data_IF_535646501766
#
_entry.id   IF_535646501766
#
_cell.length_a   1.000
_cell.length_b   1.000
_cell.length_c   1.000
_cell.angle_alpha   90.00
_cell.angle_beta   90.00
_cell.angle_gamma   90.00
#
_symmetry.space_group_name_H-M   'P 1'
#
loop_
_entity.id
_entity.type
_entity.pdbx_description
1 polymer ?
#
# COMPACT_ATOMS: atom_id res chain seq x y z
N UNK A 1 34.74 -20.37 28.48
CA UNK A 1 34.17 -20.45 26.71
C UNK A 1 32.84 -20.19 27.06
N UNK A 2 32.11 -19.02 28.13
CA UNK A 2 31.04 -18.67 27.82
C UNK A 2 30.03 -18.77 26.30
N UNK A 3 29.95 -19.50 25.89
CA UNK A 3 29.21 -19.94 24.96
C UNK A 3 27.67 -18.71 24.66
N UNK A 4 27.92 -18.14 23.61
CA UNK A 4 26.89 -17.31 23.39
C UNK A 4 24.96 -17.57 23.00
N UNK A 5 24.63 -17.60 24.32
CA UNK A 5 23.50 -18.52 24.84
C UNK A 5 22.21 -17.70 24.17
N UNK A 6 22.28 -16.24 23.82
CA UNK A 6 21.43 -15.50 22.88
C UNK A 6 21.47 -15.67 21.57
N UNK A 7 22.87 -15.84 20.93
CA UNK A 7 22.64 -16.21 20.07
C UNK A 7 22.10 -17.88 19.49
N UNK A 8 22.43 -18.83 20.29
CA UNK A 8 21.30 -19.81 19.95
C UNK A 8 20.11 -20.14 20.02
N UNK A 9 19.80 -19.26 21.22
CA UNK A 9 18.27 -19.54 21.07
C UNK A 9 17.62 -18.24 19.82
N UNK A 10 18.37 -17.50 19.19
CA UNK A 10 17.55 -16.75 17.83
C UNK A 10 17.77 -17.52 16.80
N UNK A 11 19.04 -18.48 16.97
CA UNK A 11 18.85 -19.56 16.24
C UNK A 11 17.87 -21.02 16.01
N UNK A 12 17.47 -21.46 17.51
CA UNK A 12 16.78 -22.43 17.31
C UNK A 12 15.38 -21.79 16.75
N UNK A 13 14.88 -20.16 17.76
CA UNK A 13 13.65 -20.01 16.91
C UNK A 13 13.51 -19.71 15.55
N UNK A 14 14.62 -19.67 14.15
CA UNK A 14 14.39 -19.50 13.51
C UNK A 14 14.53 -20.80 12.46
N UNK A 15 14.78 -22.10 13.40
CA UNK A 15 14.67 -23.52 13.03
C UNK A 15 12.73 -23.67 12.55
N UNK A 16 12.61 -23.43 14.22
CA UNK A 16 10.99 -23.53 14.35
C UNK A 16 10.19 -23.21 13.59
N UNK A 17 10.54 -21.09 13.60
CA UNK A 17 9.58 -20.58 12.14
C UNK A 17 9.73 -21.55 10.63
N UNK A 18 10.90 -21.86 10.66
CA UNK A 18 11.04 -22.62 9.10
C UNK A 18 10.04 -24.03 9.27
N UNK A 19 10.49 -24.76 10.29
CA UNK A 19 9.82 -26.08 10.28
C UNK A 19 8.15 -25.49 10.71
N UNK A 20 7.13 -24.72 11.09
CA UNK A 20 6.12 -24.47 10.92
C UNK A 20 5.75 -24.01 9.31
N UNK A 21 6.77 -22.73 8.68
CA UNK A 21 6.54 -22.48 7.33
C UNK A 21 6.44 -23.74 6.57
N UNK A 22 7.02 -24.75 6.61
CA UNK A 22 6.93 -25.71 5.71
C UNK A 22 5.79 -26.59 6.27
N UNK A 23 5.33 -26.57 7.68
CA UNK A 23 3.77 -27.52 7.88
C UNK A 23 2.67 -26.64 7.48
N UNK A 24 2.75 -25.30 7.34
CA UNK A 24 1.97 -25.01 6.72
C UNK A 24 1.51 -24.15 5.25
N UNK A 25 2.87 -24.59 4.35
CA UNK A 25 3.05 -24.21 3.43
C UNK A 25 1.62 -25.19 1.99
N UNK A 26 1.60 -24.60 1.10
CA UNK A 26 0.30 -24.76 0.14
C UNK A 26 1.26 -26.31 -0.87
N UNK A 27 0.44 -27.20 -0.82
CA UNK A 27 0.83 -28.81 -1.31
C UNK A 27 0.29 -28.79 -2.67
N UNK A 28 -0.43 -27.62 -3.28
CA UNK A 28 -0.31 -27.66 -4.70
C UNK A 28 -0.04 -26.43 -5.22
N UNK A 29 0.04 -26.38 -7.01
CA UNK A 29 0.95 -25.14 -7.44
C UNK A 29 -0.60 -24.17 -7.67
N UNK A 30 -1.24 -24.38 -7.65
CA UNK A 30 -2.79 -23.29 -6.75
C UNK A 30 -2.31 -22.41 -5.83
N UNK A 31 -2.10 -23.17 -4.96
CA UNK A 31 -1.63 -22.49 -3.46
C UNK A 31 -0.65 -21.60 -3.17
N UNK A 32 0.39 -22.62 -4.24
CA UNK A 32 1.55 -21.97 -4.43
C UNK A 32 1.54 -20.68 -5.21
N UNK A 33 0.99 -20.34 -5.79
CA UNK A 33 0.81 -19.44 -7.16
C UNK A 33 -0.56 -18.50 -6.44
N UNK A 34 -1.77 -18.66 -5.38
CA UNK A 34 -2.44 -17.85 -4.75
C UNK A 34 -1.55 -17.54 -4.04
N UNK A 35 -0.61 -17.99 -3.06
CA UNK A 35 0.00 -17.57 -1.94
C UNK A 35 1.01 -16.29 -2.51
N UNK A 36 1.96 -16.69 -3.54
CA UNK A 36 3.06 -15.65 -4.23
C UNK A 36 1.75 -14.36 -4.86
N UNK A 37 0.56 -14.41 -5.51
CA UNK A 37 -0.03 -13.31 -5.90
C UNK A 37 -1.06 -12.47 -4.47
N UNK A 38 -1.06 -13.32 -3.54
CA UNK A 38 -1.27 -12.77 -1.92
C UNK A 38 0.09 -11.54 -1.65
N UNK A 39 0.96 -11.92 -1.44
CA UNK A 39 2.33 -11.11 -1.16
C UNK A 39 2.44 -10.15 -1.77
N UNK A 40 2.13 -10.01 -3.50
CA UNK A 40 2.22 -9.28 -4.77
C UNK A 40 1.37 -8.27 -4.20
N UNK A 41 -0.13 -8.59 -3.83
CA UNK A 41 -0.95 -7.91 -3.70
C UNK A 41 -1.00 -6.91 -2.04
N UNK A 42 -0.81 -7.55 -1.58
CA UNK A 42 0.14 -6.87 -0.17
C UNK A 42 0.97 -5.70 -0.44
N UNK A 43 1.66 -5.96 -1.26
CA UNK A 43 2.94 -5.03 -1.82
C UNK A 43 2.55 -3.65 -2.13
N UNK A 44 1.27 -3.94 -3.09
CA UNK A 44 0.42 -3.05 -3.81
C UNK A 44 -0.22 -2.08 -3.07
N UNK A 45 -0.80 -2.80 -2.05
CA UNK A 45 -1.68 -2.20 -0.77
C UNK A 45 -0.95 -1.38 -0.04
N UNK A 46 0.56 -1.44 0.24
CA UNK A 46 1.36 -0.96 0.84
C UNK A 46 1.67 0.27 0.60
N UNK A 47 2.17 0.04 -0.95
CA UNK A 47 2.19 1.16 -1.96
C UNK A 47 1.24 2.12 -1.94
N UNK A 48 -0.55 1.68 -1.67
CA UNK A 48 -0.99 2.48 -2.33
C UNK A 48 -1.75 3.56 -1.19
N UNK A 49 -1.37 3.24 0.55
CA UNK A 49 -1.50 3.57 1.19
C UNK A 49 -0.37 4.07 1.91
N UNK A 50 0.58 4.16 1.05
CA UNK A 50 1.92 4.92 1.65
C UNK A 50 1.47 6.37 0.77
N UNK A 51 1.14 6.04 -0.57
CA UNK A 51 1.18 7.55 -1.66
C UNK A 51 -0.33 7.75 -1.22
N UNK A 52 -1.52 7.36 -0.83
CA UNK A 52 -2.32 7.66 -0.08
C UNK A 52 -1.75 8.75 1.27
N UNK A 53 -1.28 8.26 2.13
CA UNK A 53 -1.09 9.24 3.12
C UNK A 53 -0.40 10.61 2.73
N UNK A 54 0.34 10.25 1.88
CA UNK A 54 1.49 11.39 1.22
C UNK A 54 0.90 12.22 1.05
N UNK A 55 -0.59 11.96 0.10
CA UNK A 55 -1.46 12.93 -0.83
C UNK A 55 -2.26 13.99 1.00
N UNK A 56 -2.50 12.90 1.82
CA UNK A 56 -3.56 13.43 2.43
C UNK A 56 -2.58 14.36 3.91
N UNK A 57 -1.00 14.05 4.02
CA UNK A 57 -0.22 15.47 4.63
C UNK A 57 0.03 16.06 3.67
N UNK A 58 0.22 16.20 2.39
CA UNK A 58 0.47 17.54 1.75
C UNK A 58 -1.06 18.01 1.66
N UNK A 59 -2.18 17.65 1.35
CA UNK A 59 -3.57 18.67 1.30
C UNK A 59 -3.63 19.15 2.75
N UNK A 60 -3.37 18.83 4.25
CA UNK A 60 -3.05 19.20 4.93
C UNK A 60 -2.27 20.25 5.36
N UNK A 61 -1.13 19.99 4.96
CA UNK A 61 0.03 21.10 5.04
C UNK A 61 -0.59 22.46 4.35
N UNK A 62 -1.41 22.24 3.11
CA UNK A 62 -1.73 22.90 2.12
C UNK A 62 -2.64 23.93 3.31
N UNK A 63 -3.83 23.76 3.78
CA UNK A 63 -4.67 24.34 4.56
C UNK A 63 -4.51 24.83 5.87
N UNK A 64 -3.35 24.19 6.31
CA UNK A 64 -2.89 24.59 7.52
C UNK A 64 -2.09 25.85 7.78
N UNK A 65 -0.97 26.25 6.53
CA UNK A 65 -0.17 26.79 5.82
C UNK A 65 -0.93 28.37 5.70
N UNK A 66 -2.66 28.63 5.46
CA UNK A 66 -3.12 29.98 5.14
C UNK A 66 -3.38 30.76 6.83
N UNK A 67 -2.96 30.05 7.68
CA UNK A 67 -3.14 30.92 9.08
C UNK A 67 -1.74 31.64 9.69
N UNK A 68 -0.62 31.47 9.14
CA UNK A 68 0.71 31.42 9.88
C UNK A 68 1.62 32.89 9.37
N UNK A 69 0.73 33.37 8.25
CA UNK A 69 1.68 35.08 7.65
C UNK A 69 1.26 35.25 7.80
N UNK A 70 -0.04 36.39 8.66
CA UNK A 70 -0.54 37.63 9.14
C UNK A 70 0.54 37.94 10.71
N UNK A 71 1.81 38.93 10.86
CA UNK A 71 2.03 38.54 11.38
C UNK A 71 3.41 39.42 11.06
N UNK A 72 3.89 40.33 10.15
CA UNK A 72 4.91 41.39 9.96
C UNK A 72 4.33 42.25 8.58
N UNK A 73 3.46 42.96 8.93
CA UNK A 73 2.70 44.28 7.88
C UNK A 73 2.32 45.46 8.41
N UNK A 74 3.72 46.09 8.24
CA UNK A 74 3.08 47.43 9.61
C UNK A 74 1.61 48.72 9.56
N UNK A 75 1.46 48.98 10.72
CA UNK A 75 0.60 49.70 11.12
C UNK A 75 0.16 50.71 10.07
N UNK A 76 -1.27 50.49 9.44
CA UNK A 76 -1.90 51.21 8.81
C UNK A 76 -3.06 51.43 9.03
N UNK A 77 -3.69 52.19 9.63
CA UNK A 77 -5.17 52.90 10.01
C UNK A 77 -6.25 52.79 9.18
N UNK A 78 -7.20 52.24 9.35
CA UNK A 78 -8.33 52.19 8.19
C UNK A 78 -9.92 51.69 8.80
N UNK A 79 -10.54 52.41 9.42
CA UNK A 79 -11.93 51.89 9.77
C UNK A 79 -12.56 51.47 8.98
N UNK A 80 -14.34 50.96 10.03
CA UNK A 80 -15.24 50.49 9.58
C UNK A 80 -15.84 49.45 8.52
N UNK A 81 -16.55 48.56 8.93
CA UNK A 81 -17.94 48.04 9.13
C UNK A 81 -18.43 47.15 7.75
N UNK A 82 -18.84 46.56 7.80
CA UNK A 82 -20.33 45.64 8.10
C UNK A 82 -20.44 43.68 8.12
N UNK A 83 -21.26 43.89 9.48
CA UNK A 83 -21.94 42.43 9.38
C UNK A 83 -23.06 41.80 8.62
N UNK A 84 -22.90 40.91 7.97
CA UNK A 84 -24.34 40.05 7.84
C UNK A 84 -24.12 38.58 7.72
N UNK A 85 -24.64 37.94 8.30
CA UNK A 85 -25.63 36.49 8.25
C UNK A 85 -24.85 35.19 8.10
N UNK A 86 -24.93 34.73 9.41
CA UNK A 86 -24.75 33.24 10.07
C UNK A 86 -26.46 32.80 9.95
N UNK A 87 -26.17 31.55 9.11
CA UNK A 87 -27.74 30.62 9.51
C UNK A 87 -26.77 28.94 9.23
N UNK A 88 -26.96 28.17 10.39
CA UNK A 88 -26.62 27.40 10.89
C UNK A 88 -27.74 26.14 10.62
N UNK A 89 -27.11 25.17 10.09
CA UNK A 89 -27.42 23.88 9.71
C UNK A 89 -26.51 22.25 9.59
N UNK A 90 -27.12 21.70 11.46
CA UNK A 90 -26.73 20.31 11.66
C UNK A 90 -27.72 19.36 10.71
N UNK A 91 -26.81 18.17 10.11
CA UNK A 91 -26.37 17.12 10.30
C UNK A 91 -27.62 16.50 10.93
N UNK A 92 -27.45 15.14 10.81
CA UNK A 92 -27.75 13.70 11.02
C UNK A 92 -27.21 12.46 9.88
N UNK A 93 -26.63 11.99 10.11
CA UNK A 93 -26.02 10.50 9.53
C UNK A 93 -26.28 9.27 10.59
N UNK A 94 -26.76 8.45 10.46
CA UNK A 94 -26.89 7.29 11.01
C UNK A 94 -25.41 6.71 11.05
N UNK A 95 -25.03 5.88 12.10
CA UNK A 95 -24.12 4.85 12.15
C UNK A 95 -24.52 3.59 12.93
N UNK A 96 -24.97 2.50 12.96
CA UNK A 96 -25.15 1.38 13.35
C UNK A 96 -23.48 0.73 13.81
N UNK A 97 -23.80 0.39 15.03
CA UNK A 97 -22.95 -0.33 15.51
C UNK A 97 -22.93 -1.65 16.25
N UNK A 98 -22.47 -3.08 15.45
CA UNK A 98 -22.78 -4.57 15.95
C UNK A 98 -21.66 -4.27 16.55
N UNK A 99 -22.15 -5.09 17.35
CA UNK A 99 -20.92 -5.40 18.72
C UNK A 99 -20.25 -6.93 17.89
N UNK A 100 -19.23 -6.83 18.46
CA UNK A 100 -18.81 -8.13 18.55
C UNK A 100 -17.97 -8.40 20.05
N UNK A 101 -18.62 -9.22 20.84
CA UNK A 101 -17.55 -9.76 21.92
C UNK A 101 -16.77 -10.76 21.40
N UNK A 102 -15.47 -11.02 22.15
CA UNK A 102 -15.10 -12.23 22.55
C UNK A 102 -13.33 -11.96 23.27
N UNK A 103 -13.45 -12.76 24.04
CA UNK A 103 -12.54 -13.07 25.56
C UNK A 103 -10.92 -13.43 25.31
N UNK A 104 -11.00 -12.84 26.46
CA UNK A 104 -9.46 -13.67 27.50
C UNK A 104 -7.87 -13.96 26.89
N UNK A 105 -7.43 -13.63 27.61
CA UNK A 105 -6.20 -14.22 28.35
C UNK A 105 -5.36 -14.61 27.25
N UNK A 106 -3.61 -13.61 27.09
CA UNK A 106 -2.71 -13.83 27.42
C UNK A 106 -1.31 -12.85 28.05
N UNK A 107 -0.93 -12.93 28.96
CA UNK A 107 0.61 -12.39 29.54
C UNK A 107 1.54 -12.51 29.40
N UNK A 108 2.18 -12.48 28.24
CA UNK A 108 3.57 -12.71 27.77
C UNK A 108 3.85 -11.27 27.96
N UNK A 109 4.83 -11.07 29.41
CA UNK A 109 5.56 -10.08 29.34
C UNK A 109 7.19 -10.69 28.67
N UNK A 110 6.83 -9.63 27.69
CA UNK A 110 8.31 -9.49 26.80
C UNK A 110 8.59 -8.12 27.05
N UNK A 111 10.45 -8.39 27.35
CA UNK A 111 11.06 -6.91 27.43
C UNK A 111 10.58 -6.17 26.58
N UNK A 112 10.49 -4.91 25.74
CA UNK A 112 10.46 -4.62 24.94
C UNK A 112 11.09 -2.75 25.42
N UNK A 113 12.62 -3.52 25.83
CA UNK A 113 12.92 -1.67 25.64
C UNK A 113 13.98 -1.78 23.74
N UNK A 114 13.07 -1.03 23.40
CA UNK A 114 13.72 -1.00 21.87
C UNK A 114 12.73 -0.08 21.08
N UNK A 115 11.66 0.82 21.51
CA UNK A 115 10.85 1.27 20.81
C UNK A 115 12.20 2.53 19.65
N UNK A 116 12.97 2.53 19.48
CA UNK A 116 13.46 3.61 18.31
C UNK A 116 12.03 4.11 17.63
N UNK A 117 11.71 5.38 17.99
CA UNK A 117 10.57 5.90 17.35
C UNK A 117 10.97 6.29 15.63
N UNK A 118 11.12 5.06 14.57
CA UNK A 118 11.47 5.20 13.69
C UNK A 118 10.01 5.98 12.78
N UNK A 119 9.39 6.70 13.51
CA UNK A 119 8.58 7.70 12.66
C UNK A 119 8.79 8.85 12.47
N UNK A 120 10.38 9.30 12.05
CA UNK A 120 10.35 10.84 12.21
C UNK A 120 11.17 10.92 11.10
N UNK A 121 11.12 9.92 10.40
CA UNK A 121 11.92 10.14 9.04
C UNK A 121 10.89 10.67 7.55
N UNK A 122 9.63 10.37 7.67
CA UNK A 122 8.21 11.25 7.03
C UNK A 122 8.63 12.83 6.78
N UNK A 123 8.86 13.54 8.53
CA UNK A 123 8.84 14.99 8.43
C UNK A 123 9.44 15.88 7.90
N UNK A 124 11.14 15.30 6.95
CA UNK A 124 11.94 15.81 6.31
C UNK A 124 11.67 15.76 5.00
N UNK A 125 11.11 14.76 4.23
CA UNK A 125 10.69 14.49 2.99
C UNK A 125 10.05 15.56 2.20
N UNK A 126 9.52 16.66 2.30
CA UNK A 126 8.77 18.25 2.33
C UNK A 126 7.32 17.65 1.89
N UNK A 127 6.74 18.62 1.53
CA UNK A 127 4.98 18.22 1.12
C UNK A 127 5.24 18.97 -0.75
N UNK A 128 3.64 17.82 -1.44
CA UNK A 128 3.88 17.94 -2.70
C UNK A 128 3.13 19.29 -3.07
N UNK A 129 3.14 20.09 -3.63
CA UNK A 129 2.76 21.24 -4.66
C UNK A 129 1.49 20.87 -5.28
N UNK A 130 0.23 21.68 -5.68
CA UNK A 130 -1.27 21.02 -6.09
C UNK A 130 -0.54 20.58 -7.53
N UNK A 131 0.19 21.01 -7.97
CA UNK A 131 0.41 20.20 -9.21
C UNK A 131 0.76 18.50 -9.26
N UNK A 132 1.97 18.63 -8.36
CA UNK A 132 2.32 17.05 -7.07
C UNK A 132 1.30 16.31 -7.07
N UNK A 133 0.73 17.24 -6.69
CA UNK A 133 -0.81 16.43 -5.66
C UNK A 133 -1.63 15.75 -6.74
N UNK A 134 -2.18 16.75 -7.91
CA UNK A 134 -2.99 15.74 -9.03
C UNK A 134 -2.11 14.79 -9.65
N UNK A 135 -0.54 14.68 -9.90
CA UNK A 135 -0.06 13.50 -10.20
C UNK A 135 0.01 12.53 -8.97
N UNK A 136 -0.09 12.82 -7.71
CA UNK A 136 0.23 11.65 -7.21
C UNK A 136 -1.23 11.14 -6.75
N UNK A 137 -2.54 11.54 -6.95
CA UNK A 137 -3.67 11.58 -7.52
C UNK A 137 -4.00 10.40 -8.59
N UNK A 138 -3.55 10.65 -9.67
CA UNK A 138 -3.69 10.00 -10.53
C UNK A 138 -3.01 8.48 -10.75
N UNK A 139 -1.27 8.50 -9.85
CA UNK A 139 -0.47 7.13 -9.57
C UNK A 139 -1.26 6.59 -8.45
N UNK A 140 -2.31 7.05 -7.86
CA UNK A 140 -3.03 6.67 -6.62
C UNK A 140 -3.82 5.68 -7.46
N UNK A 141 -4.65 5.95 -8.20
CA UNK A 141 -5.56 5.78 -9.32
C UNK A 141 -5.01 3.92 -9.99
N UNK A 142 -3.59 4.55 -10.64
CA UNK A 142 -3.32 3.24 -11.60
C UNK A 142 -2.91 2.12 -10.30
N UNK A 143 -2.39 2.35 -8.91
CA UNK A 143 -1.89 1.64 -8.10
C UNK A 143 -3.46 1.28 -7.79
N UNK A 144 -4.70 1.49 -7.50
CA UNK A 144 -6.17 1.05 -7.30
C UNK A 144 -5.84 0.19 -8.34
N UNK A 145 -5.99 0.48 -9.59
CA UNK A 145 -6.11 -0.24 -10.91
C UNK A 145 -5.29 -1.74 -10.97
N UNK A 146 -4.11 -1.60 -10.57
CA UNK A 146 -3.20 -2.69 -10.57
C UNK A 146 -3.50 -3.78 -9.22
N UNK A 147 -4.50 -2.65 -8.20
CA UNK A 147 -4.95 -4.09 -6.85
C UNK A 147 -5.87 -4.35 -7.59
N UNK A 148 -6.78 -3.83 -8.12
CA UNK A 148 -8.12 -4.65 -9.01
C UNK A 148 -7.98 -5.56 -10.27
N UNK A 149 -6.52 -5.36 -10.69
CA UNK A 149 -6.38 -6.64 -11.80
C UNK A 149 -5.80 -8.25 -10.88
N UNK A 150 -4.93 -7.14 -9.58
CA UNK A 150 -4.22 -8.41 -9.04
C UNK A 150 -5.76 -9.32 -8.31
N UNK A 151 -6.60 -8.96 -8.04
CA UNK A 151 -8.11 -9.62 -7.87
C UNK A 151 -9.20 -9.88 -8.31
N UNK A 152 -8.56 -8.79 -9.90
CA UNK A 152 -9.47 -10.32 -10.93
C UNK A 152 -8.70 -11.10 -10.99
N UNK A 153 -7.38 -11.47 -11.03
CA UNK A 153 -6.84 -13.04 -11.23
C UNK A 153 -7.00 -13.51 -10.39
N UNK A 154 -6.83 -13.40 -9.28
CA UNK A 154 -6.70 -14.17 -8.13
C UNK A 154 -7.85 -15.31 -7.92
N UNK A 155 -8.83 -14.26 -8.26
CA UNK A 155 -10.52 -15.45 -7.71
C UNK A 155 -10.51 -16.20 -9.33
N UNK A 156 -10.39 -15.97 -10.39
CA UNK A 156 -10.22 -17.37 -10.72
C UNK A 156 -9.44 -18.64 -10.62
N UNK A 157 -8.01 -17.93 -10.40
CA UNK A 157 -6.62 -19.09 -9.88
C UNK A 157 -7.68 -20.22 -8.85
N UNK A 158 -8.37 -19.33 -7.77
CA UNK A 158 -8.95 -19.96 -6.47
C UNK A 158 -10.32 -21.02 -7.12
N UNK A 159 -10.46 -20.19 -7.91
CA UNK A 159 -12.83 -21.08 -8.41
C UNK A 159 -12.26 -21.81 -9.83
N UNK A 160 -11.28 -21.70 -10.29
CA UNK A 160 -11.45 -22.30 -11.56
C UNK A 160 -10.45 -23.86 -11.51
N UNK A 161 -10.33 -24.19 -12.83
CA UNK A 161 -9.85 -25.76 -12.80
C UNK A 161 -8.45 -26.32 -12.00
N UNK A 162 -7.98 -27.24 -11.52
CA UNK A 162 -6.34 -27.34 -11.08
C UNK A 162 -5.90 -26.92 -11.94
N UNK A 163 -4.30 -26.53 -11.56
CA UNK A 163 -3.19 -25.91 -11.89
C UNK A 163 -2.30 -26.83 -12.08
N UNK A 164 -2.09 -27.78 -13.16
CA UNK A 164 -0.67 -28.81 -13.06
C UNK A 164 0.20 -28.68 -14.00
N UNK A 165 1.14 -29.62 -14.59
CA UNK A 165 1.71 -29.34 -15.54
C UNK A 165 1.25 -29.81 -17.27
N UNK A 166 0.17 -31.00 -16.97
CA UNK A 166 -0.45 -30.37 -18.29
C UNK A 166 -1.22 -29.49 -18.65
N UNK A 167 -1.59 -28.57 -17.66
CA UNK A 167 -2.78 -27.16 -17.65
C UNK A 167 -1.91 -26.09 -17.40
N UNK A 168 -2.29 -25.42 -18.36
CA UNK A 168 -1.66 -23.78 -18.23
C UNK A 168 -0.75 -23.56 -16.69
N UNK A 169 -0.09 -24.82 -16.12
CA UNK A 169 1.37 -23.87 -15.27
C UNK A 169 1.89 -22.87 -15.59
N UNK A 170 2.81 -23.04 -16.85
CA UNK A 170 4.03 -21.93 -17.61
C UNK A 170 3.20 -20.60 -17.93
N UNK A 171 1.75 -20.71 -17.80
CA UNK A 171 0.98 -19.24 -17.94
C UNK A 171 0.98 -18.73 -16.88
N UNK A 172 0.37 -19.13 -15.90
CA UNK A 172 0.65 -18.83 -14.48
C UNK A 172 1.90 -18.75 -13.82
N UNK A 173 3.09 -19.14 -14.00
CA UNK A 173 4.03 -18.77 -13.81
C UNK A 173 4.20 -17.84 -14.47
N UNK A 174 4.52 -17.77 -15.47
CA UNK A 174 4.96 -16.19 -15.95
C UNK A 174 4.07 -15.09 -15.67
N UNK A 175 2.44 -15.38 -15.42
CA UNK A 175 1.75 -14.63 -14.45
C UNK A 175 1.94 -14.11 -13.65
N UNK A 176 2.70 -15.07 -13.05
CA UNK A 176 2.80 -14.61 -11.08
C UNK A 176 4.31 -13.81 -11.13
N UNK A 177 5.28 -13.70 -12.14
CA UNK A 177 6.77 -13.77 -12.42
C UNK A 177 6.66 -12.24 -12.62
N UNK A 178 5.33 -11.79 -13.64
CA UNK A 178 4.69 -10.36 -13.93
C UNK A 178 4.15 -9.83 -12.76
N UNK A 179 3.22 -10.20 -12.08
CA UNK A 179 3.17 -9.99 -10.76
C UNK A 179 3.86 -9.33 -9.70
N UNK A 180 5.53 -9.95 -9.30
CA UNK A 180 6.51 -10.07 -8.96
C UNK A 180 7.01 -8.20 -9.29
N UNK A 181 7.02 -8.15 -10.90
CA UNK A 181 7.80 -7.36 -10.88
C UNK A 181 6.22 -5.62 -11.10
N UNK A 182 4.95 -5.81 -10.94
CA UNK A 182 4.14 -5.07 -10.66
C UNK A 182 4.27 -4.60 -9.69
N UNK A 183 4.47 -5.08 -8.88
CA UNK A 183 5.10 -4.73 -7.47
C UNK A 183 5.88 -3.86 -6.89
N UNK A 184 7.18 -4.66 -7.51
CA UNK A 184 8.38 -4.01 -7.84
C UNK A 184 8.01 -1.99 -8.51
N UNK A 185 7.59 -2.38 -9.66
CA UNK A 185 6.99 -1.10 -10.20
C UNK A 185 6.10 0.00 -9.75
N UNK A 186 5.26 -0.54 -8.60
CA UNK A 186 4.57 0.22 -7.79
C UNK A 186 5.46 1.40 -6.65
N UNK A 187 5.96 -0.17 -5.66
CA UNK A 187 7.13 0.45 -5.17
C UNK A 187 7.72 1.91 -5.72
N UNK A 188 8.54 1.79 -6.69
CA UNK A 188 9.79 2.63 -7.53
C UNK A 188 8.77 4.16 -8.40
N UNK A 189 7.17 3.71 -8.32
CA UNK A 189 6.30 4.52 -8.64
C UNK A 189 6.09 5.53 -7.34
N UNK A 190 5.82 5.23 -6.62
CA UNK A 190 5.47 6.07 -5.36
C UNK A 190 7.09 6.46 -4.81
N UNK A 191 8.04 5.80 -4.50
CA UNK A 191 9.31 6.26 -4.54
C UNK A 191 9.90 7.51 -5.12
N UNK A 192 9.53 7.56 -6.85
CA UNK A 192 9.34 9.04 -7.65
C UNK A 192 8.89 10.40 -6.99
N UNK A 193 7.77 10.00 -6.25
CA UNK A 193 6.84 10.91 -5.83
C UNK A 193 7.16 11.70 -4.61
N UNK A 194 8.19 11.11 -3.96
CA UNK A 194 8.62 11.60 -2.74
C UNK A 194 9.25 13.20 -3.32
N UNK A 195 9.16 14.30 -2.56
CA UNK A 195 9.97 15.19 -2.87
C UNK A 195 11.22 15.29 -2.15
N UNK A 196 12.45 15.90 -3.19
CA UNK A 196 12.15 17.09 -4.40
C UNK A 196 11.48 16.20 -5.51
N UNK A 197 10.76 16.45 -6.58
CA UNK A 197 10.41 16.15 -7.83
C UNK A 197 11.32 16.60 -8.88
N UNK A 198 12.48 15.65 -8.85
CA UNK A 198 13.78 16.48 -9.72
C UNK A 198 13.59 15.58 -11.20
N UNK A 199 12.75 14.87 -11.45
CA UNK A 199 12.59 14.31 -13.23
C UNK A 199 11.10 13.51 -13.04
N UNK A 200 10.26 14.75 -13.86
CA UNK A 200 8.73 14.07 -14.18
C UNK A 200 9.16 13.29 -15.39
N UNK A 201 10.17 12.66 -16.12
CA UNK A 201 10.53 12.00 -17.46
C UNK A 201 10.52 10.50 -16.47
N UNK A 202 11.77 10.33 -15.08
CA UNK A 202 11.32 8.95 -14.66
C UNK A 202 9.88 8.70 -13.89
N UNK A 203 9.35 9.50 -13.15
CA UNK A 203 8.25 9.09 -12.98
C UNK A 203 6.77 8.76 -14.02
N UNK A 204 6.96 9.33 -15.34
CA UNK A 204 6.23 8.73 -16.63
C UNK A 204 7.14 7.60 -16.55
N UNK A 205 8.40 7.29 -16.72
CA UNK A 205 8.81 6.04 -17.15
C UNK A 205 8.57 4.86 -16.35
N UNK A 206 8.47 5.30 -14.87
CA UNK A 206 7.65 4.05 -13.76
C UNK A 206 5.95 4.04 -14.00
N UNK A 207 5.50 4.91 -14.43
CA UNK A 207 3.65 4.89 -14.56
C UNK A 207 3.88 3.84 -16.00
N UNK A 208 4.35 4.09 -17.01
CA UNK A 208 4.40 2.88 -18.19
C UNK A 208 5.02 2.05 -18.10
N UNK A 209 5.54 1.43 -16.92
CA UNK A 209 6.47 -0.25 -16.86
C UNK A 209 5.15 -0.67 -15.97
N UNK A 210 4.81 0.40 -15.14
CA UNK A 210 3.44 -0.60 -14.66
C UNK A 210 2.16 -0.68 -15.43
N UNK A 211 1.80 0.18 -16.24
CA UNK A 211 1.00 0.08 -17.34
C UNK A 211 1.17 -1.34 -17.99
N UNK A 212 2.10 -1.43 -18.78
CA UNK A 212 3.03 -2.18 -19.52
C UNK A 212 2.85 -3.93 -19.22
N UNK A 213 3.25 -3.89 -17.37
CA UNK A 213 3.28 -5.23 -16.87
C UNK A 213 1.56 -5.76 -16.52
N UNK A 214 0.91 -4.65 -16.37
CA UNK A 214 -0.79 -5.11 -16.10
C UNK A 214 -1.30 -5.54 -17.47
N UNK A 215 -0.38 -4.71 -18.83
CA UNK A 215 -0.47 -5.62 -20.13
C UNK A 215 -0.73 -6.90 -20.68
N UNK A 216 1.19 -6.93 -20.38
CA UNK A 216 1.51 -8.20 -20.04
C UNK A 216 0.54 -9.34 -19.18
N UNK A 217 0.50 -8.88 -18.32
CA UNK A 217 -0.45 -10.10 -17.02
C UNK A 217 -1.89 -10.32 -17.73
N UNK A 218 -2.34 -9.72 -18.26
CA UNK A 218 -3.86 -9.51 -18.78
C UNK A 218 -3.60 -10.57 -20.11
N UNK A 219 -2.59 -10.24 -21.08
CA UNK A 219 -2.03 -11.44 -22.00
C UNK A 219 -1.68 -12.86 -21.93
N UNK A 220 -1.07 -12.80 -20.97
CA UNK A 220 -0.18 -14.16 -20.14
C UNK A 220 -1.93 -14.82 -19.56
N UNK A 221 -3.24 -14.32 -19.20
CA UNK A 221 -3.89 -14.87 -18.57
C UNK A 221 -4.39 -16.03 -18.87
N UNK A 222 -4.43 -17.07 -18.50
CA UNK A 222 -5.13 -18.65 -19.08
C UNK A 222 -5.99 -18.68 -19.39
N UNK A 223 -6.46 -18.51 -21.04
CA UNK A 223 -7.76 -18.92 -21.89
C UNK A 223 -8.98 -19.91 -21.30
N UNK A 224 -8.39 -20.64 -20.48
CA UNK A 224 -9.63 -21.37 -19.79
C UNK A 224 -10.49 -21.20 -18.95
N UNK A 225 -9.73 -20.11 -17.94
CA UNK A 225 -10.36 -19.26 -16.76
C UNK A 225 -11.21 -18.36 -17.57
N UNK A 226 -10.99 -18.33 -18.27
CA UNK A 226 -12.30 -17.20 -19.09
C UNK A 226 -13.61 -17.45 -19.77
N UNK A 227 -14.31 -17.67 -19.14
CA UNK A 227 -15.95 -18.16 -19.28
C UNK A 227 -16.98 -18.81 -18.00
N UNK A 228 -16.09 -18.86 -16.91
CA UNK A 228 -16.80 -19.23 -15.64
C UNK A 228 -17.72 -18.86 -15.14
N UNK A 229 -17.96 -17.59 -15.17
CA UNK A 229 -19.03 -16.93 -14.55
C UNK A 229 -20.24 -17.29 -14.69
#
# INVERSE_FOLDING_TARGET
ASGDAPALRKAVGMVWAASDEVASGPLDNKGCLFRRLAEVMQGVKAAAKELEELIAASQQAAEGGEGAQEGRQEAGDGDEAAEAGREAGKAEEEAEEEGRQEDADDEGEGDEEGDGDDSDDFRDMGVLRGAEVGTAEAAAGLLGAAGGALRAISRPLLEGPPVDAEHCLDEWESLAWHADKLRSGCEALVACLYPPHDDPSELQGQAESVHTTLELMLAEFPEDYLGQQ
#
